data_IF_959720184456
#
_entry.id   IF_959720184456
#
_cell.length_a   1.000
_cell.length_b   1.000
_cell.length_c   1.000
_cell.angle_alpha   90.00
_cell.angle_beta   90.00
_cell.angle_gamma   90.00
#
_symmetry.space_group_name_H-M   'P 1'
#
loop_
_entity.id
_entity.type
_entity.pdbx_description
1 polymer ?
#
# COMPACT_ATOMS: atom_id res chain seq x y z
N UNK A 1 -24.18 15.72 0.85
CA UNK A 1 -23.24 16.81 1.07
C UNK A 1 -21.76 16.05 0.27
N UNK A 2 -21.21 16.97 -0.62
CA UNK A 2 -20.20 16.48 -1.34
C UNK A 2 -19.14 17.25 -0.43
N UNK A 3 -17.87 16.27 -0.30
CA UNK A 3 -16.93 16.85 0.33
C UNK A 3 -15.59 17.71 -1.00
N UNK A 4 -15.25 18.72 0.02
CA UNK A 4 -14.13 19.31 -1.43
C UNK A 4 -12.90 18.65 -0.71
N UNK A 5 -12.14 18.92 -1.26
CA UNK A 5 -10.38 18.17 -1.74
C UNK A 5 -10.34 18.49 -0.30
N UNK A 6 -10.39 19.89 0.32
CA UNK A 6 -9.88 19.94 1.98
C UNK A 6 -10.25 19.21 2.72
N UNK A 7 -11.90 19.16 2.81
CA UNK A 7 -12.95 18.67 3.21
C UNK A 7 -12.66 17.18 3.27
N UNK A 8 -12.20 16.42 2.55
CA UNK A 8 -11.10 15.02 2.08
C UNK A 8 -10.65 14.87 3.44
N UNK A 9 -8.98 15.49 3.19
CA UNK A 9 -8.38 16.33 3.63
C UNK A 9 -8.40 16.09 5.28
N UNK A 10 -9.24 16.93 5.76
CA UNK A 10 -10.08 16.88 6.69
C UNK A 10 -10.47 15.97 7.45
N UNK A 11 -11.44 15.11 6.99
CA UNK A 11 -11.94 13.27 7.05
C UNK A 11 -10.73 12.52 7.25
N UNK A 12 -9.87 12.38 6.50
CA UNK A 12 -8.57 11.53 6.20
C UNK A 12 -8.11 12.00 7.88
N UNK A 13 -7.58 13.36 7.69
CA UNK A 13 -6.92 13.77 9.13
C UNK A 13 -7.87 13.33 10.43
N UNK A 14 -8.80 13.62 10.44
CA UNK A 14 -9.84 13.44 11.59
C UNK A 14 -10.23 11.46 12.13
N UNK A 15 -10.25 11.06 11.19
CA UNK A 15 -10.13 9.62 11.37
C UNK A 15 -8.75 8.89 12.08
N UNK A 16 -7.78 9.49 11.54
CA UNK A 16 -6.42 9.07 11.67
C UNK A 16 -6.10 9.44 12.89
N UNK A 17 -6.68 10.30 13.78
CA UNK A 17 -6.39 10.86 15.31
C UNK A 17 -6.79 10.01 16.56
N UNK A 18 -7.24 8.65 15.92
CA UNK A 18 -8.00 7.56 16.83
C UNK A 18 -6.83 6.89 17.61
N UNK A 19 -4.98 6.73 17.17
CA UNK A 19 -5.09 5.63 17.54
C UNK A 19 -3.69 6.14 19.07
N UNK A 20 -3.64 5.30 19.73
CA UNK A 20 -2.94 5.37 20.99
C UNK A 20 -1.48 4.75 20.58
N UNK A 21 -0.50 5.78 20.80
CA UNK A 21 1.06 5.28 20.64
C UNK A 21 1.30 4.21 21.36
N UNK A 22 1.35 2.41 20.67
CA UNK A 22 1.31 1.41 21.01
C UNK A 22 1.77 0.28 20.21
N UNK A 23 2.20 0.04 19.42
CA UNK A 23 2.15 -1.17 18.40
C UNK A 23 2.20 -2.54 19.49
N UNK A 24 1.31 -3.45 19.44
CA UNK A 24 1.84 -5.00 19.60
C UNK A 24 2.59 -5.74 18.64
N UNK A 25 4.03 -5.63 19.10
CA UNK A 25 4.91 -6.70 18.28
C UNK A 25 3.94 -7.68 17.80
N UNK A 26 4.12 -7.92 16.38
CA UNK A 26 3.23 -9.27 15.55
C UNK A 26 4.35 -10.67 16.11
N UNK A 27 3.72 -11.30 16.90
CA UNK A 27 4.64 -12.51 16.69
C UNK A 27 5.19 -12.88 15.75
N UNK A 28 6.60 -13.20 15.50
CA UNK A 28 7.12 -13.69 14.42
C UNK A 28 7.12 -15.35 14.36
N UNK A 29 6.40 -16.17 14.73
CA UNK A 29 6.43 -18.01 14.63
C UNK A 29 7.63 -17.83 13.46
N UNK A 30 8.63 -18.12 13.78
CA UNK A 30 9.77 -18.66 12.93
C UNK A 30 9.20 -19.84 13.11
N UNK A 31 9.47 -20.51 11.78
CA UNK A 31 9.49 -22.53 11.89
C UNK A 31 11.23 -22.66 11.85
N UNK A 32 11.55 -22.96 12.85
CA UNK A 32 13.11 -23.45 12.96
C UNK A 32 12.63 -25.03 11.84
N UNK A 33 13.11 -24.81 10.94
CA UNK A 33 13.55 -26.15 10.02
C UNK A 33 15.29 -26.83 10.93
N UNK A 34 15.10 -27.80 11.78
CA UNK A 34 16.46 -28.16 12.56
C UNK A 34 17.03 -29.20 11.15
N UNK A 35 17.93 -28.74 10.96
CA UNK A 35 18.95 -29.86 9.77
C UNK A 35 20.18 -30.24 10.79
N UNK A 36 20.32 -31.88 10.76
CA UNK A 36 20.98 -32.35 11.51
C UNK A 36 22.68 -32.59 11.16
N UNK A 37 23.27 -32.19 12.13
CA UNK A 37 24.82 -31.83 12.80
C UNK A 37 24.91 -33.03 12.10
N UNK A 38 26.13 -33.09 11.19
CA UNK A 38 27.51 -33.92 11.57
C UNK A 38 29.02 -33.24 12.22
N UNK A 39 29.12 -34.34 12.92
CA UNK A 39 30.73 -34.03 13.44
C UNK A 39 31.69 -34.40 12.98
N UNK A 40 32.70 -33.74 13.28
CA UNK A 40 34.40 -33.94 13.22
C UNK A 40 35.21 -32.86 12.63
N UNK A 41 35.64 -32.13 13.13
CA UNK A 41 37.39 -32.59 13.90
C UNK A 41 37.96 -31.62 13.94
N UNK A 42 38.78 -31.11 15.00
CA UNK A 42 39.75 -29.75 15.20
C UNK A 42 40.73 -30.72 15.43
N UNK A 43 42.12 -30.09 15.78
CA UNK A 43 42.94 -28.72 15.20
C UNK A 43 44.39 -28.93 14.76
N UNK A 44 45.34 -28.05 15.02
CA UNK A 44 46.15 -26.95 15.75
C UNK A 44 46.43 -26.16 15.49
N UNK A 45 46.72 -25.37 16.51
CA UNK A 45 47.54 -23.71 16.37
C UNK A 45 48.41 -23.66 15.84
N UNK A 46 49.15 -21.88 15.55
CA UNK A 46 50.24 -21.57 15.36
C UNK A 46 49.69 -20.01 15.15
N UNK A 47 49.97 -19.06 16.42
CA UNK A 47 50.61 -18.11 16.76
C UNK A 47 51.05 -16.67 15.88
N UNK A 48 50.86 -15.38 15.68
CA UNK A 48 51.52 -14.37 16.30
C UNK A 48 51.31 -13.22 15.76
N UNK A 49 50.59 -12.37 17.10
CA UNK A 49 50.56 -10.74 17.01
C UNK A 49 51.60 -10.28 16.76
N UNK A 50 51.75 -8.89 15.89
CA UNK A 50 51.26 -7.68 16.37
C UNK A 50 51.35 -6.60 15.22
N UNK A 51 50.22 -5.43 16.31
CA UNK A 51 49.67 -4.18 16.17
C UNK A 51 50.28 -3.15 15.16
N UNK A 52 49.08 -2.43 14.60
CA UNK A 52 49.37 -1.04 14.50
C UNK A 52 48.33 -0.32 13.92
N UNK A 53 47.36 0.59 14.22
CA UNK A 53 46.93 2.07 13.87
C UNK A 53 46.82 1.96 12.51
N UNK A 54 45.64 2.53 12.04
CA UNK A 54 44.97 3.92 12.19
C UNK A 54 43.03 4.07 12.12
N UNK A 55 42.92 5.20 12.41
CA UNK A 55 41.95 5.00 12.21
C UNK A 55 41.25 6.14 10.95
N UNK A 56 40.21 5.61 10.44
CA UNK A 56 39.23 6.61 9.53
C UNK A 56 38.05 6.15 10.02
N UNK A 57 36.98 7.26 10.13
CA UNK A 57 35.80 7.04 10.72
C UNK A 57 34.89 7.61 8.97
N UNK A 58 34.29 6.23 8.55
CA UNK A 58 33.22 6.41 7.62
C UNK A 58 32.37 6.40 7.96
N UNK A 59 31.31 7.28 8.26
CA UNK A 59 29.81 7.16 8.80
C UNK A 59 29.37 6.45 7.27
N UNK A 60 29.19 5.21 8.07
CA UNK A 60 28.30 4.66 6.98
C UNK A 60 26.43 5.08 7.19
N UNK A 61 26.07 6.03 6.47
CA UNK A 61 24.65 6.15 5.99
C UNK A 61 23.94 4.69 6.26
N UNK A 62 23.12 4.52 7.20
CA UNK A 62 22.31 3.22 6.91
C UNK A 62 21.16 3.81 6.31
N UNK A 63 20.98 2.83 5.21
CA UNK A 63 19.79 2.77 4.12
C UNK A 63 19.22 1.49 5.20
N UNK A 64 18.18 2.18 5.60
CA UNK A 64 17.38 0.94 6.36
C UNK A 64 16.39 -0.06 4.75
N UNK A 65 17.29 -1.08 4.69
CA UNK A 65 16.95 -1.46 3.46
C UNK A 65 15.08 -2.26 3.48
N UNK A 66 14.28 -2.10 2.90
CA UNK A 66 12.65 -2.46 2.81
C UNK A 66 12.94 -3.96 2.78
N UNK A 67 12.26 -4.55 3.79
CA UNK A 67 12.82 -6.16 3.83
C UNK A 67 12.32 -6.63 2.12
N UNK A 68 12.82 -7.44 1.76
CA UNK A 68 12.65 -7.75 0.21
C UNK A 68 12.33 -9.08 0.99
N UNK A 69 10.52 -9.35 0.38
CA UNK A 69 9.66 -10.39 0.29
C UNK A 69 9.51 -10.78 -0.94
N UNK A 70 10.05 -12.48 -1.24
CA UNK A 70 9.77 -13.17 -2.37
C UNK A 70 8.28 -12.81 -2.77
N UNK A 71 7.87 -12.19 -4.22
CA UNK A 71 7.05 -12.22 -4.72
C UNK A 71 6.78 -13.44 -5.89
N UNK A 72 5.25 -13.48 -5.44
CA UNK A 72 4.31 -14.94 -5.74
C UNK A 72 4.60 -14.43 -7.31
N UNK A 73 3.36 -15.50 -8.33
CA UNK A 73 3.46 -15.41 -9.41
C UNK A 73 2.94 -14.03 -10.20
N UNK A 74 1.22 -14.29 -8.86
CA UNK A 74 0.45 -13.02 -9.35
C UNK A 74 1.11 -11.12 -8.66
N UNK A 75 1.19 -11.44 -7.63
CA UNK A 75 2.07 -9.96 -6.81
C UNK A 75 3.54 -10.06 -7.58
N UNK A 76 4.43 -10.45 -8.31
CA UNK A 76 5.63 -10.30 -9.34
C UNK A 76 4.93 -8.80 -10.10
N UNK A 77 3.97 -9.06 -10.78
CA UNK A 77 3.90 -7.94 -11.75
C UNK A 77 2.83 -6.77 -11.94
N UNK A 78 2.47 -6.81 -10.46
CA UNK A 78 1.47 -6.27 -9.91
C UNK A 78 1.81 -4.76 -8.92
N UNK A 79 2.67 -5.34 -7.48
CA UNK A 79 3.34 -4.78 -6.63
C UNK A 79 4.13 -3.66 -7.25
N UNK A 80 5.07 -3.88 -7.86
CA UNK A 80 6.43 -2.59 -8.45
C UNK A 80 5.47 -1.79 -8.46
N UNK A 81 4.10 -1.84 -9.98
CA UNK A 81 3.23 -0.79 -10.14
C UNK A 81 2.38 -0.09 -8.67
N UNK A 82 1.72 -0.99 -8.50
CA UNK A 82 0.69 -0.47 -7.48
C UNK A 82 1.37 0.38 -6.06
N UNK A 83 2.62 -0.30 -5.92
CA UNK A 83 3.81 0.96 -4.82
C UNK A 83 4.24 2.15 -5.30
N UNK A 84 4.33 2.31 -6.26
CA UNK A 84 4.40 3.36 -7.14
C UNK A 84 3.36 4.33 -7.12
N UNK A 85 1.89 4.19 -7.36
CA UNK A 85 0.74 4.48 -7.47
C UNK A 85 0.20 5.46 -5.80
N UNK A 86 1.06 4.53 -4.76
CA UNK A 86 0.80 5.17 -3.13
C UNK A 86 1.72 5.90 -2.75
N UNK A 87 3.03 5.77 -3.32
CA UNK A 87 4.17 6.80 -3.33
C UNK A 87 4.40 8.01 -4.36
N UNK A 88 3.30 8.17 -5.06
CA UNK A 88 2.77 9.28 -5.96
C UNK A 88 3.94 9.59 -6.83
N UNK A 89 4.42 8.52 -7.30
CA UNK A 89 5.33 8.53 -8.24
C UNK A 89 5.23 7.81 -9.80
N UNK A 90 3.69 7.38 -9.71
CA UNK A 90 3.21 6.33 -10.73
C UNK A 90 2.83 7.24 -11.76
N UNK A 91 3.30 6.89 -13.08
CA UNK A 91 3.30 7.02 -14.77
C UNK A 91 2.10 6.27 -14.85
N UNK A 92 1.55 7.00 -15.97
CA UNK A 92 0.49 6.11 -16.71
C UNK A 92 0.42 4.67 -17.26
N UNK A 93 2.02 4.40 -17.47
CA UNK A 93 1.95 2.58 -17.65
C UNK A 93 1.70 2.00 -16.07
N UNK A 94 1.69 2.51 -15.24
CA UNK A 94 1.62 1.97 -13.58
C UNK A 94 0.37 1.87 -13.44
N UNK A 95 -0.61 2.05 -14.74
CA UNK A 95 -2.23 2.16 -14.11
C UNK A 95 -2.78 0.85 -15.72
N UNK A 96 -1.40 0.14 -16.45
CA UNK A 96 -1.90 -0.74 -17.17
C UNK A 96 -2.51 -2.05 -16.13
N UNK A 97 -1.82 -2.27 -15.34
CA UNK A 97 -2.10 -3.31 -14.06
C UNK A 97 -3.84 -3.59 -14.19
N UNK A 98 -4.50 -2.66 -14.17
CA UNK A 98 -5.69 -2.46 -14.22
C UNK A 98 -6.38 -2.96 -15.23
N UNK A 99 -7.51 -3.86 -14.73
CA UNK A 99 -8.44 -3.91 -16.01
C UNK A 99 -9.26 -2.95 -16.87
N UNK A 100 -9.70 -3.02 -17.82
CA UNK A 100 -10.61 -1.42 -18.16
C UNK A 100 -11.61 -0.89 -17.25
N UNK A 101 -12.51 -1.85 -16.86
CA UNK A 101 -13.54 -1.78 -15.91
C UNK A 101 -13.48 -1.99 -14.03
N UNK A 102 -12.26 -1.92 -14.40
CA UNK A 102 -11.54 -2.70 -12.87
C UNK A 102 -12.25 -0.93 -12.06
N UNK A 103 -12.49 -1.52 -10.41
CA UNK A 103 -13.43 -0.96 -9.24
C UNK A 103 -12.19 -0.51 -8.36
N UNK A 104 -12.17 0.36 -8.00
CA UNK A 104 -11.68 0.44 -6.75
C UNK A 104 -12.38 1.33 -5.59
N UNK A 105 -12.06 1.05 -4.60
CA UNK A 105 -13.14 1.20 -3.38
C UNK A 105 -11.51 1.69 -2.19
N UNK A 106 -12.02 2.97 -1.61
CA UNK A 106 -11.77 3.11 -0.01
C UNK A 106 -12.82 3.57 0.84
N UNK A 107 -12.75 3.89 2.12
CA UNK A 107 -13.83 4.42 2.73
C UNK A 107 -14.62 5.89 2.23
N UNK A 108 -13.66 6.69 1.59
CA UNK A 108 -13.80 7.74 0.83
C UNK A 108 -14.64 7.71 -0.16
N UNK A 109 -14.31 6.81 -1.38
CA UNK A 109 -14.78 7.03 -2.39
C UNK A 109 -14.40 5.35 -2.80
N UNK A 110 -15.07 5.26 -4.11
CA UNK A 110 -15.53 4.30 -5.34
C UNK A 110 -15.30 4.84 -6.76
N UNK A 111 -14.39 4.43 -7.29
CA UNK A 111 -14.16 4.58 -8.92
C UNK A 111 -14.04 3.07 -9.45
N UNK A 112 -14.86 3.60 -10.93
CA UNK A 112 -15.19 2.90 -12.07
C UNK A 112 -14.25 3.10 -13.36
N UNK A 113 -13.63 1.97 -13.58
CA UNK A 113 -12.38 2.18 -14.90
C UNK A 113 -11.60 2.81 -14.23
N UNK A 114 -10.37 2.94 -15.15
CA UNK A 114 -8.98 3.21 -15.13
C UNK A 114 -8.88 4.92 -15.11
N UNK A 115 -9.63 6.09 -16.27
CA UNK A 115 -9.80 6.94 -15.91
C UNK A 115 -9.99 7.56 -14.61
N UNK A 116 -10.98 7.34 -13.76
CA UNK A 116 -11.60 7.20 -12.02
C UNK A 116 -10.30 6.90 -11.28
N UNK A 117 -9.63 5.51 -11.29
CA UNK A 117 -8.99 5.26 -10.82
C UNK A 117 -7.86 6.21 -10.82
N UNK A 118 -7.01 6.66 -12.04
CA UNK A 118 -6.01 7.54 -12.12
C UNK A 118 -6.45 8.92 -11.44
N UNK A 119 -7.83 9.33 -11.54
CA UNK A 119 -8.04 10.60 -10.91
C UNK A 119 -8.08 10.46 -8.80
N UNK A 120 -8.48 9.27 -8.47
CA UNK A 120 -8.13 8.94 -7.10
C UNK A 120 -6.60 9.13 -7.09
N UNK A 121 -5.98 8.35 -7.26
CA UNK A 121 -4.19 8.30 -7.20
C UNK A 121 -3.74 9.54 -7.52
N UNK A 122 -3.94 10.53 -8.46
CA UNK A 122 -3.67 12.08 -8.83
C UNK A 122 -4.30 12.95 -8.08
N UNK A 123 -4.77 12.35 -7.28
CA UNK A 123 -5.67 13.34 -5.92
C UNK A 123 -4.46 13.09 -4.85
N UNK A 124 -4.25 12.40 -4.85
CA UNK A 124 -2.77 11.94 -3.18
C UNK A 124 -1.84 13.09 -2.96
N UNK A 125 -1.16 13.38 -3.68
CA UNK A 125 0.00 14.65 -4.02
C UNK A 125 -0.34 16.04 -4.02
N UNK A 126 -1.79 16.00 -4.13
CA UNK A 126 -2.69 17.43 -3.96
C UNK A 126 -3.19 17.59 -2.40
N UNK A 127 -3.09 16.55 -2.18
CA UNK A 127 -3.57 16.54 -0.63
C UNK A 127 -2.58 15.93 0.66
N UNK A 128 -1.57 15.24 0.30
CA UNK A 128 -0.20 15.03 0.83
C UNK A 128 1.01 15.59 0.00
N UNK A 129 1.61 15.66 0.82
CA UNK A 129 3.15 16.11 0.49
C UNK A 129 3.95 15.07 0.41
N UNK A 130 3.85 13.89 1.01
CA UNK A 130 4.44 12.65 1.26
C UNK A 130 3.22 11.33 1.83
N UNK A 131 3.55 10.69 0.73
CA UNK A 131 2.80 9.43 0.83
C UNK A 131 3.75 7.97 -0.01
N UNK A 132 3.50 6.97 1.25
CA UNK A 132 3.99 5.88 0.92
C UNK A 132 3.54 4.95 1.34
N UNK A 133 3.55 3.55 1.11
CA UNK A 133 3.90 2.14 2.08
C UNK A 133 5.30 1.74 2.79
N UNK A 134 5.13 2.06 3.79
CA UNK A 134 6.64 1.50 4.48
C UNK A 134 6.95 0.06 5.34
N UNK A 135 5.75 0.02 5.34
CA UNK A 135 5.83 -2.00 5.59
C UNK A 135 4.56 -2.49 5.07
N UNK A 136 4.79 -3.80 4.96
CA UNK A 136 3.98 -4.79 4.37
C UNK A 136 4.13 -6.16 4.51
N UNK A 137 3.41 -6.94 4.38
CA UNK A 137 3.44 -8.29 4.02
C UNK A 137 2.34 -8.53 3.19
N UNK A 138 2.56 -9.58 1.86
CA UNK A 138 1.94 -9.81 0.98
C UNK A 138 1.86 -11.31 0.91
N UNK A 139 0.44 -11.46 0.73
CA UNK A 139 0.38 -12.79 0.65
C UNK A 139 -0.72 -12.84 -0.74
N UNK A 140 -0.87 -14.54 -1.70
CA UNK A 140 -1.17 -14.27 -2.68
C UNK A 140 -1.71 -15.79 -2.27
N UNK A 141 -3.06 -15.84 -3.22
CA UNK A 141 -3.58 -16.88 -3.57
C UNK A 141 -4.33 -17.31 -5.10
N UNK A 142 -3.12 -17.40 -5.79
CA UNK A 142 -3.99 -17.89 -7.11
C UNK A 142 -4.54 -19.26 -7.41
N UNK A 143 -5.91 -18.82 -7.86
CA UNK A 143 -7.20 -19.78 -8.21
C UNK A 143 -7.21 -20.46 -9.49
N UNK A 144 -6.14 -20.10 -10.68
CA UNK A 144 -6.02 -20.01 -12.04
C UNK A 144 -4.99 -19.40 -12.91
N UNK A 145 -4.15 -19.98 -13.61
CA UNK A 145 -2.99 -19.22 -14.20
C UNK A 145 -3.47 -17.42 -14.20
N UNK A 146 -2.49 -16.83 -13.90
CA UNK A 146 -3.45 -15.77 -13.65
C UNK A 146 -4.22 -15.02 -13.30
N UNK A 147 -4.62 -15.94 -12.21
CA UNK A 147 -6.35 -14.76 -11.26
C UNK A 147 -5.95 -15.44 -10.19
N UNK A 148 -6.86 -14.87 -8.91
CA UNK A 148 -6.43 -15.14 -7.95
C UNK A 148 -7.11 -13.96 -6.69
N UNK A 149 -6.08 -14.03 -6.11
CA UNK A 149 -6.09 -12.35 -4.87
C UNK A 149 -5.03 -12.83 -4.25
N UNK A 150 -4.72 -10.64 -3.89
CA UNK A 150 -3.52 -10.47 -3.78
C UNK A 150 -3.81 -9.76 -2.38
N UNK A 151 -3.33 -10.07 -1.12
CA UNK A 151 -3.59 -9.31 0.44
C UNK A 151 -2.38 -8.56 0.56
N UNK A 152 -2.50 -7.27 1.00
CA UNK A 152 -1.39 -6.56 1.16
C UNK A 152 -2.01 -6.08 2.69
N UNK A 153 -0.74 -6.39 4.09
CA UNK A 153 -1.20 -6.20 5.08
C UNK A 153 -0.21 -4.74 5.10
N UNK A 154 -0.44 -3.42 5.83
CA UNK A 154 0.16 -2.87 5.43
C UNK A 154 0.23 -1.53 6.42
N UNK A 155 1.39 -0.61 6.23
CA UNK A 155 1.16 1.08 7.19
C UNK A 155 1.59 2.16 6.31
N UNK A 156 0.43 2.46 5.31
CA UNK A 156 0.60 3.80 4.94
C UNK A 156 1.30 5.03 5.60
N UNK A 157 2.08 5.33 5.89
CA UNK A 157 2.85 7.11 6.21
C UNK A 157 2.20 8.15 5.14
N UNK A 158 1.51 8.99 5.63
CA UNK A 158 1.03 10.58 4.82
C UNK A 158 2.01 11.77 5.46
N UNK A 159 1.92 12.73 4.82
CA UNK A 159 2.47 13.82 5.35
C UNK A 159 1.30 14.88 4.62
N UNK A 160 0.94 15.64 5.96
CA UNK A 160 -0.25 16.57 5.49
C UNK A 160 -0.19 17.35 6.51
N UNK A 161 -0.22 19.10 6.18
CA UNK A 161 -0.09 20.23 7.08
C UNK A 161 1.28 19.91 8.35
N UNK A 162 2.33 19.21 7.80
CA UNK A 162 3.28 19.61 8.92
C UNK A 162 3.73 17.90 10.03
N UNK A 163 2.47 17.38 9.59
CA UNK A 163 2.08 16.69 10.41
C UNK A 163 2.47 15.00 9.70
N UNK A 164 2.97 13.81 10.57
CA UNK A 164 3.42 12.59 9.49
C UNK A 164 2.02 11.59 10.48
N UNK A 165 1.36 11.03 9.45
CA UNK A 165 0.19 10.40 9.92
C UNK A 165 0.49 8.68 9.43
N UNK A 166 0.66 7.70 10.12
CA UNK A 166 0.53 6.25 9.66
C UNK A 166 -0.84 5.94 10.05
N UNK A 167 -1.13 4.74 9.05
CA UNK A 167 -2.50 4.22 8.93
C UNK A 167 -2.42 2.86 8.37
N UNK A 168 -2.95 1.93 9.40
CA UNK A 168 -2.53 0.56 9.42
C UNK A 168 -3.71 0.35 8.28
N UNK A 169 -3.25 -0.67 6.72
CA UNK A 169 -4.51 -0.43 6.08
C UNK A 169 -4.10 -2.29 5.53
N UNK A 170 -5.68 -2.60 4.75
CA UNK A 170 -5.30 -4.40 4.42
C UNK A 170 -6.03 -3.82 2.94
N UNK A 171 -5.22 -3.73 1.79
CA UNK A 171 -5.35 -3.84 0.74
C UNK A 171 -5.50 -5.32 -0.03
N UNK A 172 -6.97 -5.15 -0.73
CA UNK A 172 -6.86 -6.69 -1.04
C UNK A 172 -6.87 -6.49 -3.05
N UNK A 173 -6.75 -7.27 -3.91
CA UNK A 173 -6.74 -7.27 -4.92
C UNK A 173 -7.18 -8.75 -5.63
N UNK A 174 -8.17 -8.49 -6.37
CA UNK A 174 -8.58 -9.64 -7.48
C UNK A 174 -8.23 -9.27 -8.59
N UNK A 175 -7.74 -10.25 -9.31
CA UNK A 175 -6.61 -10.58 -9.96
C UNK A 175 -7.38 -11.56 -10.98
N UNK A 176 -7.46 -11.20 -12.23
CA UNK A 176 -8.20 -12.12 -13.62
C UNK A 176 -7.33 -11.71 -14.77
N UNK A 177 -6.95 -12.49 -15.28
CA UNK A 177 -5.63 -12.71 -16.63
C UNK A 177 -4.64 -11.90 -16.30
N UNK A 178 -4.09 -11.70 -15.01
CA UNK A 178 -3.09 -10.87 -15.13
C UNK A 178 -3.26 -9.38 -14.52
N UNK A 179 -4.67 -8.68 -14.62
CA UNK A 179 -5.10 -7.57 -14.58
C UNK A 179 -5.74 -7.46 -13.10
N UNK A 180 -5.30 -7.11 -12.30
CA UNK A 180 -6.46 -6.15 -11.16
C UNK A 180 -7.80 -5.71 -11.49
N UNK A 181 -8.92 -6.70 -11.24
CA UNK A 181 -10.47 -5.98 -11.49
C UNK A 181 -11.32 -5.80 -10.59
N UNK A 182 -10.40 -5.76 -9.07
CA UNK A 182 -11.26 -5.45 -8.09
C UNK A 182 -9.75 -4.99 -7.00
N UNK A 183 -9.81 -3.75 -6.45
CA UNK A 183 -8.91 -3.04 -5.46
C UNK A 183 -9.93 -2.00 -4.96
N UNK A 184 -9.47 -3.09 -3.18
CA UNK A 184 -10.91 -2.48 -1.98
C UNK A 184 -9.00 -2.04 -1.13
N UNK A 185 -9.05 -0.63 -0.60
CA UNK A 185 -7.97 -0.41 0.59
C UNK A 185 -8.76 -0.27 1.97
N UNK A 186 -8.46 -1.19 2.55
CA UNK A 186 -9.22 -1.40 4.06
C UNK A 186 -8.67 -1.03 4.74
N UNK A 187 -9.30 0.87 5.59
CA UNK A 187 -8.37 1.39 6.69
C UNK A 187 -8.81 0.87 8.23
N UNK A 188 -8.01 0.67 8.38
CA UNK A 188 -7.67 -0.32 10.01
C UNK A 188 -8.33 -1.45 9.38
N UNK A 189 -7.94 -2.10 8.36
CA UNK A 189 -9.00 -3.53 7.87
C UNK A 189 -10.21 -3.72 8.10
N UNK A 190 -10.85 -2.59 8.81
CA UNK A 190 -12.44 -2.59 8.87
C UNK A 190 -12.95 -2.51 7.11
N UNK A 191 -14.02 -3.43 7.04
CA UNK A 191 -14.68 -3.61 6.06
C UNK A 191 -15.61 -2.44 5.38
N UNK A 192 -15.31 -2.11 4.25
CA UNK A 192 -16.04 -0.56 3.31
C UNK A 192 -17.69 -1.23 3.93
N UNK A 193 -18.13 0.24 4.17
CA UNK A 193 -19.48 0.50 4.35
C UNK A 193 -20.25 0.40 3.11
N UNK A 194 -20.54 -0.45 2.61
CA UNK A 194 -22.05 -0.35 1.72
C UNK A 194 -22.99 -1.03 1.96
N UNK A 195 -24.10 -1.80 1.21
CA UNK A 195 -24.97 -2.40 1.16
C UNK A 195 -24.94 -3.81 1.67
N UNK A 196 -24.02 -4.16 1.27
CA UNK A 196 -23.83 -5.71 2.07
C UNK A 196 -23.04 -5.88 3.58
N UNK A 197 -22.56 -4.95 4.18
CA UNK A 197 -22.09 -4.82 5.25
C UNK A 197 -22.82 -4.25 6.38
N UNK A 198 -23.80 -3.01 5.77
CA UNK A 198 -24.54 -1.98 6.31
C UNK A 198 -25.85 -2.38 6.91
N UNK A 199 -26.41 -3.27 7.73
CA UNK A 199 -27.63 -4.18 7.71
C UNK A 199 -29.00 -3.33 7.52
N UNK A 200 -29.07 -1.98 8.22
CA UNK A 200 -29.59 -0.71 8.62
C UNK A 200 -30.13 -0.66 6.45
N UNK A 201 -31.61 -0.54 6.37
CA UNK A 201 -32.07 -0.54 5.24
C UNK A 201 -32.07 0.96 4.74
N UNK A 202 -31.01 1.35 3.58
CA UNK A 202 -30.92 2.39 2.74
C UNK A 202 -30.15 2.71 3.09
N UNK A 203 -29.05 2.86 4.35
CA UNK A 203 -28.19 3.35 4.96
C UNK A 203 -27.12 3.28 4.07
N UNK A 204 -27.08 1.36 3.48
CA UNK A 204 -25.33 1.22 2.76
C UNK A 204 -25.82 1.61 1.80
N UNK A 205 -26.65 2.16 0.83
CA UNK A 205 -26.87 2.70 -0.48
C UNK A 205 -26.48 3.86 -0.24
N UNK A 206 -26.75 4.52 1.02
CA UNK A 206 -26.61 6.19 1.06
C UNK A 206 -25.04 6.30 0.77
N UNK A 207 -24.50 5.55 1.72
CA UNK A 207 -23.25 5.64 1.81
C UNK A 207 -22.23 5.20 0.79
N UNK A 208 -22.67 4.44 -0.27
CA UNK A 208 -22.25 4.47 -1.78
C UNK A 208 -22.06 5.32 -2.39
N UNK A 209 -23.38 5.73 -2.29
CA UNK A 209 -23.90 7.49 -3.29
C UNK A 209 -22.96 8.64 -2.78
N UNK A 210 -22.39 8.42 -1.61
CA UNK A 210 -21.67 9.14 -1.29
C UNK A 210 -20.33 8.97 -1.61
N UNK A 211 -19.19 8.01 -1.44
CA UNK A 211 -18.51 7.23 -1.72
C UNK A 211 -18.41 7.69 -3.35
N UNK A 212 -19.64 7.59 -4.45
CA UNK A 212 -19.65 7.50 -5.83
C UNK A 212 -19.42 9.24 -5.99
N UNK A 213 -20.46 9.74 -5.08
CA UNK A 213 -20.37 11.60 -5.10
C UNK A 213 -18.95 12.04 -5.19
N UNK A 214 -18.02 11.77 -4.45
CA UNK A 214 -17.04 12.35 -3.85
C UNK A 214 -16.26 12.57 -4.99
N UNK A 215 -16.01 10.58 -5.60
CA UNK A 215 -15.18 9.96 -7.00
C UNK A 215 -15.09 10.83 -7.62
N UNK A 216 -16.88 11.58 -7.88
CA UNK A 216 -17.25 12.43 -9.33
C UNK A 216 -16.59 13.59 -9.04
N UNK A 217 -16.50 14.07 -7.79
CA UNK A 217 -16.14 15.44 -7.52
C UNK A 217 -14.86 15.33 -7.93
N UNK A 218 -13.74 14.24 -7.40
CA UNK A 218 -12.37 14.54 -7.72
C UNK A 218 -12.10 14.19 -9.17
N UNK A 219 -12.96 13.12 -9.49
CA UNK A 219 -12.77 13.23 -11.10
C UNK A 219 -12.73 14.45 -11.61
N UNK A 220 -13.48 15.00 -11.89
CA UNK A 220 -14.00 16.78 -11.96
C UNK A 220 -12.37 16.89 -11.63
N UNK A 221 -11.85 17.43 -11.10
CA UNK A 221 -10.63 18.41 -10.46
C UNK A 221 -9.79 17.79 -10.82
N UNK A 222 -9.52 16.76 -11.49
CA UNK A 222 -8.35 16.25 -11.82
C UNK A 222 -8.31 16.03 -13.27
N UNK A 223 -9.09 16.29 -13.80
CA UNK A 223 -8.88 16.75 -15.56
C UNK A 223 -9.42 15.69 -15.93
N UNK A 224 -10.51 14.65 -15.43
CA UNK A 224 -11.07 13.43 -16.00
C UNK A 224 -10.33 12.45 -16.05
N UNK A 225 -8.84 12.41 -15.47
CA UNK A 225 -7.92 11.52 -15.23
C UNK A 225 -7.16 11.36 -16.56
N UNK A 226 -6.82 12.88 -16.73
CA UNK A 226 -5.91 13.19 -18.05
C UNK A 226 -4.52 12.86 -17.82
N UNK A 227 -3.88 12.13 -18.24
CA UNK A 227 -1.98 11.89 -17.65
C UNK A 227 -1.99 13.42 -18.36
N UNK A 228 -0.70 13.71 -17.06
CA UNK A 228 -0.12 15.17 -16.94
C UNK A 228 1.30 14.47 -17.75
N UNK A 229 0.92 15.53 -19.09
CA UNK A 229 2.42 15.49 -19.24
C UNK A 229 3.70 16.20 -18.96
N UNK A 230 4.49 15.49 -18.30
CA UNK A 230 5.61 15.82 -17.96
C UNK A 230 6.23 17.16 -19.22
N UNK A 231 5.85 18.16 -18.64
CA UNK A 231 6.33 19.23 -19.27
C UNK A 231 7.98 18.95 -19.58
N UNK A 232 8.78 18.93 -20.61
CA UNK A 232 9.93 18.84 -20.91
C UNK A 232 10.25 20.07 -20.32
#
# INVERSE_FOLDING_TARGET
>A
MVLSLPALAQTAASRLRSYPRGFPSIPTRGFFVQLPTMAATSPPAGESVPAANNSDQVETSSSQSKPEQKLGNLSANIIPHLFKLYDCTGTAADYEIYAPKAVFEDPLMQAHGVKQIKSAFYSLPKIFKEAQIVEYTITEEETAPGSGEIRIDNVQRYKVAGKTINMVSLIKLQVQDGKVVRHEDLWDKNPLKNRETVKVPLMGRALEGIRRGNMMVTHLLMGFGKDHNPKN
#
